data_IF_175259666371
#
_entry.id   IF_175259666371
#
_cell.length_a   1.000
_cell.length_b   1.000
_cell.length_c   1.000
_cell.angle_alpha   90.00
_cell.angle_beta   90.00
_cell.angle_gamma   90.00
#
_symmetry.space_group_name_H-M   'P 1'
#
loop_
_entity.id
_entity.type
_entity.pdbx_description
1 polymer ?
#
# COMPACT_ATOMS: atom_id res chain seq x y z
N UNK A 1 -5.51 -14.29 -18.88
CA UNK A 1 -5.68 -13.36 -17.80
C UNK A 1 -4.16 -11.98 -17.69
N UNK A 2 -3.08 -12.52 -18.27
CA UNK A 2 -1.64 -11.47 -18.31
C UNK A 2 -1.88 -10.32 -19.42
N UNK A 3 -2.81 -10.57 -20.92
CA UNK A 3 -3.21 -9.73 -21.65
C UNK A 3 -4.14 -8.31 -21.03
N UNK A 4 -5.23 -8.81 -20.16
CA UNK A 4 -5.69 -8.06 -19.08
C UNK A 4 -5.22 -7.40 -18.35
N UNK A 5 -4.11 -7.76 -17.60
CA UNK A 5 -3.12 -6.71 -16.38
C UNK A 5 -2.61 -6.23 -17.50
N UNK A 6 -2.02 -6.24 -18.75
CA UNK A 6 -1.16 -5.31 -19.45
C UNK A 6 -2.08 -4.44 -20.62
N UNK A 7 -3.76 -4.26 -20.10
CA UNK A 7 -4.62 -3.56 -20.70
C UNK A 7 -4.98 -2.41 -19.54
N UNK A 8 -5.05 -3.23 -18.60
CA UNK A 8 -5.57 -2.47 -17.37
C UNK A 8 -4.18 -1.47 -17.06
N UNK A 9 -2.88 -1.99 -17.00
CA UNK A 9 -2.09 -1.17 -16.47
C UNK A 9 -1.72 0.34 -17.65
N UNK A 10 -2.05 0.13 -18.73
CA UNK A 10 -1.99 1.15 -19.39
C UNK A 10 -3.03 1.98 -20.27
N UNK A 11 -4.12 1.31 -20.28
CA UNK A 11 -5.23 2.24 -20.37
C UNK A 11 -6.22 2.31 -19.49
N UNK A 12 -5.73 2.58 -18.24
CA UNK A 12 -6.80 2.61 -16.78
C UNK A 12 -8.04 3.69 -16.84
N UNK A 13 -7.07 4.62 -17.68
CA UNK A 13 -8.02 5.87 -17.59
C UNK A 13 -9.48 5.62 -18.48
N UNK A 14 -9.48 5.05 -19.79
CA UNK A 14 -10.09 4.57 -20.55
C UNK A 14 -11.24 3.77 -20.16
N UNK A 15 -10.84 2.96 -19.00
CA UNK A 15 -11.71 1.97 -18.93
C UNK A 15 -12.82 1.95 -17.67
N UNK A 16 -13.95 1.51 -18.42
CA UNK A 16 -15.53 1.52 -17.42
C UNK A 16 -15.60 0.49 -16.46
N UNK A 17 -16.55 0.16 -15.30
CA UNK A 17 -17.19 -0.79 -14.70
C UNK A 17 -18.11 -1.83 -15.83
N UNK A 18 -18.13 -1.11 -16.62
CA UNK A 18 -19.03 -1.70 -17.70
C UNK A 18 -18.59 -2.61 -18.68
N UNK A 19 -19.35 -3.49 -18.84
CA UNK A 19 -18.90 -5.01 -19.91
C UNK A 19 -19.11 -4.68 -21.13
N UNK A 20 -19.88 -3.58 -22.10
CA UNK A 20 -19.85 -3.28 -23.53
C UNK A 20 -19.22 -2.55 -23.58
N UNK A 21 -18.72 -1.61 -22.69
CA UNK A 21 -17.51 -0.56 -23.01
C UNK A 21 -16.50 -1.20 -23.25
N UNK A 22 -15.80 -1.75 -21.76
CA UNK A 22 -14.33 -2.69 -22.38
C UNK A 22 -14.30 -3.21 -23.22
N UNK A 23 -15.37 -3.93 -23.61
CA UNK A 23 -15.41 -5.12 -24.66
C UNK A 23 -15.01 -4.01 -25.95
N UNK A 24 -15.50 -3.00 -26.51
CA UNK A 24 -14.87 -2.24 -27.09
C UNK A 24 -13.80 -1.40 -27.39
N UNK A 25 -13.46 -1.54 -26.14
CA UNK A 25 -12.19 -0.34 -26.13
C UNK A 25 -11.13 -1.59 -25.81
N UNK A 26 -11.84 -2.79 -25.99
CA UNK A 26 -10.07 -4.01 -25.51
C UNK A 26 -10.32 -4.31 -27.19
N UNK A 27 -10.74 -4.53 -28.00
CA UNK A 27 -11.09 -3.97 -29.75
C UNK A 27 -10.21 -3.45 -30.26
N UNK A 28 -10.48 -2.22 -30.04
CA UNK A 28 -9.59 -0.94 -30.55
C UNK A 28 -8.18 -0.97 -29.68
N UNK A 29 -7.93 -0.87 -28.72
CA UNK A 29 -6.97 -1.16 -27.82
C UNK A 29 -5.70 -2.64 -28.48
N UNK A 30 -7.00 -3.47 -29.07
CA UNK A 30 -5.25 -5.00 -29.19
C UNK A 30 -6.03 -5.30 -30.03
N UNK A 31 -5.49 -6.20 -30.89
CA UNK A 31 -5.18 -6.79 -32.57
C UNK A 31 -6.21 -8.62 -31.80
N UNK A 32 -7.24 -8.58 -31.51
CA UNK A 32 -7.67 -10.18 -30.77
C UNK A 32 -8.16 -10.87 -31.99
N UNK A 33 -7.74 -12.37 -32.31
CA UNK A 33 -8.31 -12.97 -33.64
C UNK A 33 -9.26 -13.70 -33.40
N UNK A 34 -9.94 -13.79 -32.07
CA UNK A 34 -11.50 -14.47 -32.02
C UNK A 34 -12.34 -13.74 -31.02
N UNK A 35 -13.48 -13.43 -31.42
CA UNK A 35 -14.87 -13.11 -30.42
C UNK A 35 -14.47 -14.11 -29.02
N UNK A 36 -14.72 -14.58 -28.97
CA UNK A 36 -14.17 -15.65 -27.58
C UNK A 36 -13.37 -15.50 -26.49
N UNK A 37 -12.34 -14.58 -27.47
CA UNK A 37 -11.05 -14.48 -26.69
C UNK A 37 -10.88 -12.64 -25.99
N UNK A 38 -11.49 -12.09 -26.69
CA UNK A 38 -12.22 -10.90 -26.79
C UNK A 38 -13.12 -10.88 -25.38
N UNK A 39 -14.19 -11.72 -25.73
CA UNK A 39 -15.10 -11.46 -24.47
C UNK A 39 -14.55 -11.74 -23.19
N UNK A 40 -13.63 -12.87 -23.13
CA UNK A 40 -12.43 -13.39 -21.78
C UNK A 40 -11.92 -12.46 -21.33
N UNK A 41 -11.51 -11.42 -22.32
CA UNK A 41 -10.57 -10.72 -22.09
C UNK A 41 -11.04 -9.43 -21.27
N UNK A 42 -12.12 -8.42 -22.29
CA UNK A 42 -12.81 -7.51 -21.60
C UNK A 42 -14.18 -7.99 -20.47
N UNK A 43 -14.30 -9.70 -20.08
CA UNK A 43 -14.80 -10.06 -18.96
C UNK A 43 -13.56 -10.33 -17.63
N UNK A 44 -12.13 -10.49 -18.05
CA UNK A 44 -11.50 -10.33 -16.85
C UNK A 44 -11.31 -8.78 -16.42
N UNK A 45 -11.29 -8.10 -17.40
CA UNK A 45 -11.02 -6.64 -17.10
C UNK A 45 -11.78 -5.83 -16.84
N UNK A 46 -13.41 -6.11 -16.71
CA UNK A 46 -13.99 -5.82 -16.03
C UNK A 46 -14.10 -6.12 -14.57
N UNK A 47 -13.63 -7.03 -14.26
CA UNK A 47 -13.39 -8.25 -13.36
C UNK A 47 -11.96 -7.69 -12.34
N UNK A 48 -11.45 -7.23 -12.87
CA UNK A 48 -9.74 -6.01 -12.16
C UNK A 48 -10.63 -4.73 -12.09
N UNK A 49 -11.03 -3.91 -13.01
CA UNK A 49 -11.80 -2.78 -12.11
C UNK A 49 -12.75 -2.59 -11.21
N UNK A 50 -13.31 -3.67 -10.69
CA UNK A 50 -14.05 -3.59 -9.33
C UNK A 50 -13.63 -4.49 -8.57
N UNK A 51 -12.13 -4.54 -8.60
CA UNK A 51 -11.47 -5.01 -7.61
C UNK A 51 -10.17 -3.89 -7.18
N UNK A 52 -9.99 -3.04 -8.14
CA UNK A 52 -9.32 -1.72 -8.29
C UNK A 52 -10.16 -0.88 -6.98
N UNK A 53 -11.24 -1.27 -7.27
CA UNK A 53 -12.06 0.01 -6.51
C UNK A 53 -12.30 -0.57 -5.02
N UNK A 54 -11.92 -1.53 -4.63
CA UNK A 54 -11.76 -2.23 -3.61
C UNK A 54 -10.49 -1.98 -2.81
N UNK A 55 -9.79 -1.93 -3.47
CA UNK A 55 -8.18 -1.38 -3.06
C UNK A 55 -7.11 -2.20 -4.12
N UNK A 56 -5.81 -1.78 -3.72
CA UNK A 56 -4.71 -2.47 -4.37
C UNK A 56 -4.64 -3.59 -4.83
N UNK A 57 -4.65 -4.00 -6.04
CA UNK A 57 -4.78 -5.20 -6.97
C UNK A 57 -2.63 -6.19 -7.15
N UNK A 58 -2.63 -6.99 -6.62
CA UNK A 58 -1.40 -7.21 -6.62
C UNK A 58 -0.78 -7.48 -7.88
N UNK A 59 0.22 -6.86 -8.70
CA UNK A 59 0.46 -7.73 -9.75
C UNK A 59 0.07 -6.68 -10.66
N UNK A 60 -0.66 -5.61 -10.62
CA UNK A 60 -1.07 -4.52 -11.13
C UNK A 60 -0.16 -3.39 -11.14
N UNK A 61 0.30 -2.97 -11.72
CA UNK A 61 0.90 -1.40 -11.60
C UNK A 61 0.62 -0.04 -11.81
N UNK A 62 -0.22 1.02 -11.01
CA UNK A 62 -0.89 1.81 -11.63
C UNK A 62 -0.06 3.13 -11.08
N UNK A 63 0.45 4.04 -11.93
CA UNK A 63 1.12 4.59 -11.99
C UNK A 63 0.49 5.76 -10.87
N UNK A 64 -0.66 6.21 -10.79
CA UNK A 64 -1.76 6.74 -10.11
C UNK A 64 -1.18 6.25 -8.29
N UNK A 65 -1.01 4.94 -8.27
CA UNK A 65 -1.49 4.53 -7.22
C UNK A 65 -0.13 4.70 -6.58
N UNK A 66 0.90 4.84 -7.49
CA UNK A 66 2.40 4.60 -7.51
C UNK A 66 2.83 6.14 -6.50
N UNK A 67 2.60 7.13 -7.63
CA UNK A 67 2.50 8.42 -7.05
C UNK A 67 1.67 8.53 -5.28
N UNK A 68 0.52 8.10 -4.99
CA UNK A 68 -0.19 8.10 -4.05
C UNK A 68 0.42 7.45 -2.73
N UNK A 69 1.51 6.83 -2.96
CA UNK A 69 1.91 5.64 -2.06
C UNK A 69 3.32 6.63 -2.19
N UNK A 70 4.06 7.05 -2.95
CA UNK A 70 5.57 7.46 -2.94
C UNK A 70 4.90 8.86 -1.68
N UNK A 71 3.75 9.48 -1.85
CA UNK A 71 3.25 10.87 -1.34
C UNK A 71 2.78 10.69 0.11
N UNK A 72 2.15 9.45 0.61
CA UNK A 72 1.95 8.63 1.91
C UNK A 72 3.32 7.99 2.38
N UNK A 73 4.42 8.14 1.77
CA UNK A 73 5.82 6.95 2.42
C UNK A 73 6.46 8.48 2.61
N UNK A 74 6.38 9.89 1.60
CA UNK A 74 6.95 10.94 2.11
C UNK A 74 6.20 11.64 3.26
N UNK A 75 5.45 11.47 3.76
CA UNK A 75 4.95 12.35 5.00
C UNK A 75 5.40 11.67 6.23
N UNK A 76 6.37 13.20 6.53
CA UNK A 76 7.19 13.64 7.88
C UNK A 76 6.02 13.94 8.59
N UNK A 77 5.70 13.89 9.79
CA UNK A 77 5.37 14.29 10.89
C UNK A 77 5.73 15.74 11.29
N UNK A 78 5.14 16.66 11.86
CA UNK A 78 5.72 17.79 12.19
C UNK A 78 6.67 17.14 13.90
N UNK A 79 5.93 16.71 14.61
CA UNK A 79 6.08 15.75 16.15
C UNK A 79 6.73 14.49 15.62
N UNK A 80 8.20 14.34 16.50
CA UNK A 80 8.10 12.88 16.10
C UNK A 80 7.79 12.15 17.72
N UNK A 81 7.36 10.83 16.78
CA UNK A 81 6.74 9.91 18.32
C UNK A 81 8.19 9.49 19.29
N UNK A 82 8.72 9.53 18.92
CA UNK A 82 10.24 9.28 19.70
C UNK A 82 10.42 10.63 20.77
N UNK A 83 9.94 11.37 20.26
CA UNK A 83 10.58 12.82 21.18
C UNK A 83 9.17 13.15 22.19
N UNK A 84 9.30 12.51 23.14
CA UNK A 84 8.20 11.91 24.55
C UNK A 84 9.02 12.94 25.90
N UNK A 85 8.46 13.74 26.75
CA UNK A 85 8.86 14.69 27.54
C UNK A 85 9.57 13.52 28.31
N UNK A 86 9.32 12.47 28.49
CA UNK A 86 9.10 10.89 29.91
C UNK A 86 9.53 9.80 29.00
N UNK A 87 10.26 9.38 28.93
CA UNK A 87 10.66 8.02 28.58
C UNK A 87 11.08 7.15 29.77
N UNK A 88 9.65 5.77 29.38
CA UNK A 88 9.79 4.81 30.26
C UNK A 88 10.34 3.75 30.04
N UNK A 89 11.20 3.17 30.72
CA UNK A 89 12.21 2.18 30.73
C UNK A 89 11.81 1.33 31.92
N UNK A 90 12.20 -0.20 31.63
CA UNK A 90 12.24 -1.38 32.50
C UNK A 90 13.25 -1.32 33.41
N UNK A 91 13.27 -2.11 34.85
CA UNK A 91 14.47 -1.96 35.25
C UNK A 91 15.40 -2.86 34.69
N UNK A 92 15.74 -4.07 34.18
CA UNK A 92 16.74 -4.08 33.58
C UNK A 92 17.49 -3.31 32.64
N UNK A 93 15.77 -2.66 31.65
CA UNK A 93 16.68 -1.61 30.56
C UNK A 93 17.68 -0.48 31.54
N UNK A 94 16.98 -0.13 32.74
CA UNK A 94 18.02 0.87 33.26
C UNK A 94 19.42 0.54 33.49
N UNK A 95 19.60 -1.26 34.24
CA UNK A 95 20.96 -1.93 34.69
C UNK A 95 21.63 -1.55 33.37
N UNK A 96 21.29 -2.04 32.25
CA UNK A 96 21.91 -1.66 30.67
C UNK A 96 21.96 -0.51 30.71
N UNK A 97 21.42 0.70 30.69
CA UNK A 97 21.93 1.86 30.37
C UNK A 97 22.95 2.36 31.93
N UNK A 98 23.34 1.74 32.88
CA UNK A 98 24.12 2.06 33.53
C UNK A 98 25.34 1.32 33.27
N UNK A 99 25.46 -0.15 33.30
CA UNK A 99 26.42 -0.68 32.41
C UNK A 99 27.22 -0.12 31.12
N UNK A 100 26.49 0.49 30.10
CA UNK A 100 26.83 1.23 29.18
C UNK A 100 27.19 2.98 29.58
N UNK A 101 27.41 3.08 30.87
CA UNK A 101 27.89 4.81 31.04
C UNK A 101 26.78 5.72 30.73
N UNK A 102 25.45 5.29 30.46
CA UNK A 102 24.31 6.38 30.19
C UNK A 102 23.39 6.33 31.30
N UNK A 103 23.29 6.35 32.39
CA UNK A 103 22.36 6.31 33.70
C UNK A 103 22.14 8.03 33.56
N UNK A 104 22.57 9.46 32.88
CA UNK A 104 22.82 10.24 33.31
C UNK A 104 21.97 10.87 31.79
N UNK A 105 21.00 10.44 31.03
CA UNK A 105 20.49 10.71 30.36
C UNK A 105 18.92 11.49 30.83
N UNK A 106 18.56 12.64 30.45
CA UNK A 106 17.59 13.30 30.66
C UNK A 106 15.73 12.18 30.33
N UNK A 107 15.09 12.60 31.48
CA UNK A 107 13.66 12.42 30.91
C UNK A 107 13.52 11.04 31.57
N UNK A 108 14.37 10.20 31.90
CA UNK A 108 14.00 8.46 32.15
C UNK A 108 13.39 8.47 33.13
N UNK A 109 12.67 7.26 33.54
CA UNK A 109 11.73 7.33 34.45
C UNK A 109 11.77 5.60 34.21
N UNK A 110 12.12 4.78 36.07
CA UNK A 110 11.91 3.14 35.68
C UNK A 110 10.17 3.12 36.04
N UNK A 111 8.90 2.19 34.96
CA UNK A 111 8.15 2.04 35.81
C UNK A 111 8.03 0.14 36.20
N UNK A 112 7.41 -0.10 36.64
CA UNK A 112 7.21 -1.77 37.19
C UNK A 112 6.17 -2.15 36.68
N UNK A 113 5.23 -1.45 35.73
CA UNK A 113 4.65 -1.89 34.89
C UNK A 113 4.71 -2.21 33.32
N UNK A 114 4.67 -3.95 33.69
CA UNK A 114 5.08 -4.91 32.30
C UNK A 114 4.60 -3.81 30.92
N UNK A 115 5.56 -3.08 29.92
CA UNK A 115 4.91 -2.76 28.77
C UNK A 115 4.73 -3.99 27.85
N UNK A 116 3.52 -4.30 28.06
CA UNK A 116 3.04 -5.24 26.88
C UNK A 116 1.98 -6.39 27.23
N UNK A 117 0.87 -5.60 27.80
CA UNK A 117 -0.57 -6.66 27.33
C UNK A 117 -2.04 -5.94 26.65
N UNK A 118 -1.02 -6.17 24.84
CA UNK A 118 -2.50 -6.00 24.04
C UNK A 118 -2.47 -7.56 23.43
#
# INVERSE_FOLDING_TARGET
KKAARVIVEKYYAKLTLDFQMNKKIAEEVATIPSKRLRNKIAGFTTHLMKRIQRGPVRGISLKLQEEERERRMEYVPERSEVDVDVIQVDPDTRDMLKAMDMDRLPNITTTSLPLGRR
#
